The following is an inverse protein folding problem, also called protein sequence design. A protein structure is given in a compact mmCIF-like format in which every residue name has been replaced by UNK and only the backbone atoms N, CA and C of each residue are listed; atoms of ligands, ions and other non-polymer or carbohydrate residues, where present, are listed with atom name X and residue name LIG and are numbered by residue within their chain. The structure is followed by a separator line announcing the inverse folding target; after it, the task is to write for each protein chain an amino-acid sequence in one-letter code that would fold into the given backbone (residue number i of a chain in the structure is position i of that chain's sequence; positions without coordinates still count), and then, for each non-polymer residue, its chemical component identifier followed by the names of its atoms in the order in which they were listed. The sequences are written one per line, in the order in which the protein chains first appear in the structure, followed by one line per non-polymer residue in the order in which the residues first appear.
data_IF_749767335123
#
_entry.id   IF_749767335123
#
_cell.length_a   1.000
_cell.length_b   1.000
_cell.length_c   1.000
_cell.angle_alpha   90.00
_cell.angle_beta   90.00
_cell.angle_gamma   90.00
#
_symmetry.space_group_name_H-M   'P 1'
#
loop_
_entity.id
_entity.type
_entity.pdbx_description
1 polymer ?
#
# COMPACT_ATOMS: atom_id res chain seq x y z
N UNK A 1 -7.42 0.69 15.71
CA UNK A 1 -6.82 -0.14 15.81
C UNK A 1 -6.79 -0.99 15.78
N UNK A 2 -6.93 -1.58 14.37
CA UNK A 2 -7.03 -2.16 13.23
C UNK A 2 -7.00 -3.75 13.60
N UNK A 3 -8.45 -4.75 13.86
CA UNK A 3 -8.68 -6.12 14.68
C UNK A 3 -7.70 -6.94 13.43
N UNK A 4 -7.72 -6.52 11.98
CA UNK A 4 -6.98 -7.49 10.91
C UNK A 4 -5.63 -7.64 11.19
N UNK A 5 -4.93 -6.42 11.31
CA UNK A 5 -3.70 -6.20 11.81
C UNK A 5 -3.24 -6.92 12.85
N UNK A 6 -4.06 -6.66 13.92
CA UNK A 6 -3.66 -7.69 15.34
C UNK A 6 -3.68 -9.22 14.90
N UNK A 7 -4.34 -9.57 13.96
CA UNK A 7 -4.73 -10.99 13.79
C UNK A 7 -3.64 -11.38 13.11
N UNK A 8 -2.89 -10.51 12.23
CA UNK A 8 -1.48 -11.08 11.42
C UNK A 8 -0.47 -11.10 12.02
N UNK A 9 -0.46 -10.10 12.85
CA UNK A 9 0.69 -10.21 13.73
C UNK A 9 0.41 -11.07 15.04
N UNK A 10 -0.22 -11.78 15.27
CA UNK A 10 -0.43 -12.89 16.00
C UNK A 10 -0.01 -14.39 15.30
N UNK A 11 -0.62 -14.53 13.88
CA UNK A 11 -0.12 -15.37 12.77
C UNK A 11 1.33 -15.12 12.47
N UNK A 12 1.99 -14.45 12.07
CA UNK A 12 3.41 -13.85 12.38
C UNK A 12 4.18 -14.97 13.08
N UNK A 13 4.19 -14.64 14.34
CA UNK A 13 4.17 -14.70 15.88
C UNK A 13 4.22 -15.99 16.08
N UNK A 14 3.41 -17.14 15.46
CA UNK A 14 3.17 -18.40 15.56
C UNK A 14 3.62 -19.10 14.13
N UNK A 15 4.10 -18.36 13.34
CA UNK A 15 4.37 -19.26 12.32
C UNK A 15 6.11 -19.64 11.99
N UNK A 16 6.44 -20.71 11.75
CA UNK A 16 8.06 -20.88 11.86
C UNK A 16 8.75 -20.14 10.83
N UNK A 17 9.78 -19.23 10.64
CA UNK A 17 10.44 -18.53 9.51
C UNK A 17 10.57 -19.21 8.63
N UNK A 18 11.00 -20.53 8.37
CA UNK A 18 11.17 -21.61 7.50
C UNK A 18 10.16 -22.27 6.67
N UNK A 19 8.66 -21.77 7.44
CA UNK A 19 7.30 -22.08 6.36
C UNK A 19 7.40 -21.08 5.23
N UNK A 20 7.30 -21.52 4.09
CA UNK A 20 6.99 -20.67 3.11
C UNK A 20 5.84 -19.34 3.01
N UNK A 21 4.95 -19.94 3.94
CA UNK A 21 3.50 -18.66 3.95
C UNK A 21 4.51 -18.09 5.10
N UNK A 22 5.48 -17.69 6.14
CA UNK A 22 5.98 -16.95 6.56
C UNK A 22 6.09 -15.36 6.19
N UNK A 23 6.40 -15.40 4.73
CA UNK A 23 7.38 -14.37 4.14
C UNK A 23 5.76 -13.68 3.18
N UNK A 24 4.75 -14.54 3.10
CA UNK A 24 3.48 -13.90 2.45
C UNK A 24 2.69 -13.20 3.85
N UNK A 25 2.51 -14.02 5.04
CA UNK A 25 2.49 -13.03 6.06
C UNK A 25 2.89 -11.64 6.33
N UNK A 26 4.18 -11.76 6.25
CA UNK A 26 4.99 -10.47 6.32
C UNK A 26 4.92 -9.78 5.26
N UNK A 27 4.61 -9.79 4.17
CA UNK A 27 4.28 -9.24 3.07
C UNK A 27 2.96 -8.57 3.41
N UNK A 28 1.91 -9.06 3.07
CA UNK A 28 0.27 -9.19 3.56
C UNK A 28 0.34 -7.94 4.98
N UNK A 29 1.38 -8.32 5.99
CA UNK A 29 1.76 -7.57 7.28
C UNK A 29 2.45 -6.06 6.62
N UNK A 30 2.90 -6.18 5.56
CA UNK A 30 3.40 -5.06 4.85
C UNK A 30 2.95 -4.50 4.17
N UNK A 31 1.92 -4.74 3.49
CA UNK A 31 1.04 -4.34 2.57
C UNK A 31 -0.35 -3.77 3.15
N UNK A 32 -0.18 -4.47 4.55
CA UNK A 32 -1.61 -3.12 5.59
C UNK A 32 -1.36 -1.71 6.27
N UNK A 33 -1.51 -0.81 5.29
CA UNK A 33 -0.59 0.24 5.55
C UNK A 33 -2.34 0.97 5.81
N UNK A 34 -2.57 2.24 7.17
CA UNK A 34 -3.14 2.64 7.63
C UNK A 34 -2.96 4.26 7.07
N UNK A 35 -4.00 4.74 6.19
CA UNK A 35 -3.84 6.03 5.58
C UNK A 35 -4.17 7.10 6.52
N UNK A 36 -3.41 8.36 6.97
CA UNK A 36 -4.41 9.55 7.43
C UNK A 36 -4.13 10.54 5.94
N UNK A 37 -5.51 11.15 5.30
CA UNK A 37 -5.75 11.93 4.37
C UNK A 37 -6.30 13.01 4.85
N UNK A 38 -5.98 14.13 4.43
CA UNK A 38 -6.65 15.34 4.98
C UNK A 38 -7.33 15.74 3.76
N UNK A 39 -8.67 16.00 4.11
CA UNK A 39 -9.92 15.60 3.38
C UNK A 39 -10.80 17.19 3.49
N UNK A 40 -11.09 17.85 2.63
CA UNK A 40 -11.72 19.14 3.17
C UNK A 40 -12.77 18.44 2.46
N UNK A 41 -14.38 18.99 3.09
CA UNK A 41 -15.89 18.14 2.56
C UNK A 41 -15.68 18.64 1.44
N UNK A 42 -16.41 18.06 0.36
CA UNK A 42 -17.25 18.44 -0.79
C UNK A 42 -17.88 17.63 -1.93
N UNK A 43 -19.33 18.30 -1.77
CA UNK A 43 -20.35 17.77 -2.39
C UNK A 43 -20.50 16.32 -3.08
N UNK A 44 -21.76 15.32 -3.21
CA UNK A 44 -21.78 13.89 -3.89
C UNK A 44 -22.07 13.83 -5.20
N UNK A 45 -21.85 15.12 -5.97
CA UNK A 45 -22.18 14.97 -7.55
C UNK A 45 -20.59 15.32 -8.43
N UNK A 46 -19.76 14.93 -8.14
CA UNK A 46 -18.30 15.06 -8.50
C UNK A 46 -17.58 13.95 -8.94
N UNK A 47 -18.00 12.60 -8.60
CA UNK A 47 -17.10 11.00 -8.27
C UNK A 47 -16.34 10.94 -9.62
N UNK A 48 -16.45 11.18 -11.09
CA UNK A 48 -16.02 10.86 -12.43
C UNK A 48 -14.64 11.35 -12.34
N UNK A 49 -15.19 13.39 -11.74
CA UNK A 49 -13.93 14.27 -11.80
C UNK A 49 -13.13 14.18 -10.57
N UNK A 50 -13.11 13.45 -9.71
CA UNK A 50 -12.12 13.23 -8.44
C UNK A 50 -11.02 12.49 -8.61
N UNK A 51 -11.33 11.34 -9.11
CA UNK A 51 -10.47 10.10 -9.16
C UNK A 51 -9.44 10.19 -10.02
N UNK A 52 -9.83 11.11 -11.77
CA UNK A 52 -8.84 11.75 -12.09
C UNK A 52 -7.75 12.86 -11.32
N UNK A 53 -8.45 13.37 -10.77
CA UNK A 53 -8.03 14.24 -9.67
C UNK A 53 -6.53 14.22 -8.62
N UNK A 54 -6.77 12.36 -8.37
CA UNK A 54 -6.31 12.00 -6.89
C UNK A 54 -4.81 11.37 -7.66
N UNK A 55 -4.49 10.54 -8.89
CA UNK A 55 -3.77 10.18 -9.32
C UNK A 55 -2.69 10.99 -9.51
N UNK A 56 -1.51 10.74 -9.18
CA UNK A 56 -0.39 11.66 -9.24
C UNK A 56 -0.17 12.52 -8.24
N UNK A 57 -1.23 12.60 -6.79
CA UNK A 57 -0.72 13.33 -5.74
C UNK A 57 -0.39 12.70 -4.92
N UNK A 58 0.82 13.13 -4.35
CA UNK A 58 0.95 12.85 -3.00
C UNK A 58 -0.09 12.60 -2.17
N UNK A 59 0.23 11.34 -1.17
CA UNK A 59 -0.06 11.10 0.23
C UNK A 59 0.88 10.69 1.07
N UNK A 60 0.32 10.81 2.85
CA UNK A 60 1.20 9.50 3.78
C UNK A 60 0.80 8.22 3.91
N UNK A 61 1.54 7.78 3.69
CA UNK A 61 1.47 6.26 4.18
C UNK A 61 1.99 5.55 5.28
N UNK A 62 1.85 4.97 6.19
CA UNK A 62 2.13 4.26 7.44
C UNK A 62 3.08 3.17 7.03
N UNK A 63 4.32 2.84 7.21
CA UNK A 63 4.91 1.51 6.44
C UNK A 63 5.25 1.21 8.16
N UNK A 64 5.29 -0.32 8.48
CA UNK A 64 5.79 -0.66 9.16
C UNK A 64 6.81 -1.30 9.03
N UNK A 65 7.99 -1.04 10.30
CA UNK A 65 9.66 -1.16 9.72
C UNK A 65 9.88 -2.44 10.81
N UNK A 66 10.52 -3.23 10.21
CA UNK A 66 11.51 -4.10 11.17
C UNK A 66 11.91 -4.06 12.50
N UNK A 67 11.79 -2.89 13.30
CA UNK A 67 12.15 -2.33 14.38
C UNK A 67 10.61 -2.19 15.57
N UNK A 68 9.62 -2.63 14.69
CA UNK A 68 8.05 -2.60 15.89
C UNK A 68 7.41 -1.60 15.54
N UNK A 69 7.40 -0.39 14.65
CA UNK A 69 7.20 1.01 14.86
C UNK A 69 6.53 1.17 13.57
N UNK A 70 5.62 2.07 13.35
CA UNK A 70 4.74 2.69 12.52
C UNK A 70 5.69 3.53 12.18
N UNK A 71 6.18 4.59 10.76
CA UNK A 71 6.47 5.66 10.03
C UNK A 71 5.80 5.85 8.91
N UNK A 72 5.47 7.26 9.16
CA UNK A 72 4.98 8.07 7.89
C UNK A 72 5.70 8.38 6.68
N UNK A 73 5.45 7.66 5.42
CA UNK A 73 6.18 7.43 4.35
C UNK A 73 5.28 8.23 3.36
N UNK A 74 5.87 9.25 2.05
CA UNK A 74 5.45 9.60 1.43
C UNK A 74 5.21 8.60 0.30
N UNK A 75 4.28 8.61 -0.22
CA UNK A 75 4.02 8.14 -1.39
C UNK A 75 3.01 8.90 -2.51
N UNK A 76 2.46 8.20 -3.73
CA UNK A 76 2.23 8.86 -4.87
C UNK A 76 1.33 7.59 -4.64
N UNK A 77 -0.17 8.22 -5.52
CA UNK A 77 -1.38 7.56 -6.10
C UNK A 77 -1.31 7.49 -7.42
N UNK A 78 -1.56 6.31 -7.38
CA UNK A 78 -1.26 5.54 -8.80
C UNK A 78 -2.66 5.46 -9.60
N UNK A 79 -2.95 4.50 -8.91
CA UNK A 79 -4.57 4.02 -9.37
C UNK A 79 -5.97 3.81 -8.08
N UNK A 80 -6.72 4.42 -8.60
CA UNK A 80 -8.12 3.85 -7.89
C UNK A 80 -9.03 3.12 -7.66
N UNK A 81 -9.12 2.09 -6.82
CA UNK A 81 -9.91 0.98 -7.29
C UNK A 81 -11.61 1.07 -7.04
N UNK A 82 -11.95 -0.05 -6.56
CA UNK A 82 -13.93 0.30 -6.38
C UNK A 82 -14.07 0.70 -5.43
N UNK A 83 -13.32 0.55 -4.03
CA UNK A 83 -13.84 0.58 -2.85
C UNK A 83 -12.88 1.13 -1.31
N UNK A 84 -12.71 2.38 -2.29
CA UNK A 84 -11.66 3.43 -1.50
C UNK A 84 -10.11 2.61 -1.71
N UNK A 85 -10.12 2.25 -2.71
CA UNK A 85 -8.74 1.26 -2.54
C UNK A 85 -7.78 2.66 -3.39
N UNK A 86 -6.62 2.78 -3.02
CA UNK A 86 -5.96 3.56 -3.63
C UNK A 86 -4.45 2.39 -3.77
N UNK A 87 -4.28 2.57 -4.71
CA UNK A 87 -2.57 2.08 -5.26
C UNK A 87 -1.65 2.74 -5.49
N UNK A 88 -0.79 3.03 -4.05
CA UNK A 88 0.36 4.00 -4.08
C UNK A 88 1.68 3.26 -4.32
N UNK A 89 2.68 4.22 -4.60
CA UNK A 89 4.11 4.05 -4.45
C UNK A 89 4.89 4.93 -3.85
N UNK A 90 5.92 4.49 -2.85
CA UNK A 90 6.95 5.36 -2.27
C UNK A 90 7.53 6.57 -3.48
N UNK A 91 7.39 7.78 -2.93
CA UNK A 91 7.46 8.53 -3.66
C UNK A 91 9.22 9.05 -3.33
N UNK A 92 10.05 7.73 -2.40
CA UNK A 92 11.43 8.01 -2.25
C UNK A 92 11.21 6.62 -1.99
N UNK A 93 11.35 6.00 -2.43
CA UNK A 93 12.32 4.34 -2.50
C UNK A 93 13.64 4.08 -2.26
N UNK A 94 14.03 3.57 -1.13
CA UNK A 94 15.67 3.33 -0.54
C UNK A 94 15.53 2.01 -1.05
N UNK A 95 15.55 0.91 -1.54
CA UNK A 95 15.92 -0.15 -1.90
C UNK A 95 15.25 -0.65 -3.22
N UNK A 96 15.67 -1.74 -3.62
CA UNK A 96 15.59 -1.86 -5.58
C UNK A 96 13.71 -2.38 -5.03
N UNK A 97 13.46 -3.17 -3.90
CA UNK A 97 11.83 -3.74 -3.81
C UNK A 97 10.97 -2.76 -3.46
N UNK A 98 11.45 -1.66 -3.55
CA UNK A 98 10.84 -0.21 -3.28
C UNK A 98 10.26 0.04 -4.21
N UNK A 99 11.34 0.03 -4.98
CA UNK A 99 11.02 1.26 -6.68
C UNK A 99 10.00 0.57 -7.79
N UNK A 100 9.52 1.12 -8.00
CA UNK A 100 8.29 0.55 -9.03
C UNK A 100 8.78 0.08 -10.40
N UNK A 101 8.12 -1.29 -10.27
CA UNK A 101 8.14 -1.84 -11.42
C UNK A 101 8.01 -1.01 -12.68
N UNK A 102 9.15 -0.94 -13.92
CA UNK A 102 8.09 0.28 -15.04
C UNK A 102 7.39 -0.80 -16.17
N UNK A 103 7.32 -2.24 -15.98
CA UNK A 103 6.72 -3.44 -16.78
C UNK A 103 5.10 -3.14 -16.31
N UNK A 104 4.59 -2.87 -14.83
CA UNK A 104 3.64 -2.99 -13.98
C UNK A 104 3.11 -1.67 -14.42
N UNK A 105 3.95 -0.49 -13.98
CA UNK A 105 3.25 1.01 -14.63
C UNK A 105 2.77 1.21 -15.79
N UNK A 106 3.28 0.45 -16.81
CA UNK A 106 3.40 0.35 -18.52
C UNK A 106 2.24 -0.27 -18.78
N UNK A 107 2.08 -1.39 -18.43
CA UNK A 107 1.07 -2.65 -18.90
C UNK A 107 0.00 -2.85 -17.94
N UNK A 108 0.03 -2.28 -16.73
CA UNK A 108 -1.05 -2.57 -15.74
C UNK A 108 -1.06 -4.40 -15.26
N UNK A 109 0.68 -4.89 -15.72
CA UNK A 109 0.43 -6.40 -15.33
C UNK A 109 1.78 -6.38 -15.28
N UNK A 110 2.71 -7.79 -14.67
CA UNK A 110 4.14 -7.80 -14.53
C UNK A 110 4.24 -9.52 -14.81
N UNK A 111 4.80 -10.41 -15.79
CA UNK A 111 4.96 -11.45 -15.35
C UNK A 111 5.57 -11.94 -14.51
N UNK A 112 5.76 -12.05 -13.64
CA UNK A 112 7.05 -12.08 -12.36
C UNK A 112 6.16 -11.91 -10.83
N UNK A 113 4.84 -11.26 -11.22
CA UNK A 113 3.76 -11.09 -10.01
C UNK A 113 4.80 -10.68 -8.68
N UNK A 114 4.18 -11.53 -7.98
CA UNK A 114 4.64 -11.41 -6.70
C UNK A 114 5.85 -12.20 -6.50
N UNK A 115 7.02 -12.21 -7.26
CA UNK A 115 8.28 -12.47 -7.41
C UNK A 115 9.18 -11.57 -8.40
N UNK A 116 7.84 -10.22 -8.45
CA UNK A 116 8.86 -9.35 -9.07
C UNK A 116 10.11 -8.76 -8.13
N UNK A 117 11.16 -8.39 -8.60
CA UNK A 117 12.06 -7.68 -7.37
C UNK A 117 11.92 -6.13 -7.23
N UNK A 118 10.36 -5.83 -7.97
CA UNK A 118 10.53 -4.51 -7.99
C UNK A 118 8.98 -4.04 -7.40
N UNK A 119 8.42 -3.06 -6.46
CA UNK A 119 7.62 -2.95 -6.26
C UNK A 119 6.16 -2.84 -7.09
N UNK A 120 5.26 -3.46 -7.05
CA UNK A 120 3.79 -3.06 -7.68
C UNK A 120 2.78 -2.01 -6.92
N UNK A 121 3.93 -1.84 -6.35
CA UNK A 121 2.26 -0.35 -5.40
C UNK A 121 2.18 -1.23 -4.10
N UNK A 122 1.58 -0.62 -3.21
CA UNK A 122 1.10 -1.21 -2.29
C UNK A 122 -0.69 -0.61 -2.29
N UNK A 123 -1.36 -1.49 -1.86
CA UNK A 123 -3.02 -1.31 -2.10
C UNK A 123 -3.40 -0.86 -0.59
N UNK A 124 -4.17 0.44 -0.85
CA UNK A 124 -4.10 1.29 0.51
C UNK A 124 -5.61 1.74 0.92
N UNK A 125 -6.43 1.70 1.80
CA UNK A 125 -7.59 2.70 2.27
C UNK A 125 -7.90 3.52 2.23
N UNK A 126 -8.56 4.42 1.52
CA UNK A 126 -8.51 5.46 1.83
C UNK A 126 -9.51 6.27 3.36
N UNK A 127 -8.96 6.17 4.09
CA UNK A 127 -9.40 7.12 5.29
C UNK A 127 -9.58 8.43 5.50
N UNK A 128 -10.78 8.84 5.57
CA UNK A 128 -10.86 10.39 5.63
C UNK A 128 -11.08 10.65 7.06
N UNK A 129 -9.93 11.67 7.68
CA UNK A 129 -10.17 11.84 9.14
C UNK A 129 -10.60 12.87 9.15
#
# INVERSE_FOLDING_TARGET
MDETLAQLELQISSTDPGDPSYYELVTLRNEIVELMALSEPVDESAEENLQDSLVGQKCCIRKFTRFGIYVPMNAIISEIGSTDELRVFFATPTSICESPCQRFLSEGSCFFDLQCPFSHGAIVQAQVG
#
